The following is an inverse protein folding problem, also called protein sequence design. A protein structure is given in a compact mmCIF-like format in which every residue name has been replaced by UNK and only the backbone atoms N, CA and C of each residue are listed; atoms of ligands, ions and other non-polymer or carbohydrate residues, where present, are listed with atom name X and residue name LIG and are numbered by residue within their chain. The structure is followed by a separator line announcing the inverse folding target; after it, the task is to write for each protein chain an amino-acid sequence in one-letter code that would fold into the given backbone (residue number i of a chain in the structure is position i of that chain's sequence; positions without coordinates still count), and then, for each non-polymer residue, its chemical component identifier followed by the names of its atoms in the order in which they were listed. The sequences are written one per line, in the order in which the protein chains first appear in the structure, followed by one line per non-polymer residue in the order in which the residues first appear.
data_IF_820507241031
#
_entry.id   IF_820507241031
#
_cell.length_a   1.000
_cell.length_b   1.000
_cell.length_c   1.000
_cell.angle_alpha   90.00
_cell.angle_beta   90.00
_cell.angle_gamma   90.00
#
_symmetry.space_group_name_H-M   'P 1'
#
loop_
_entity.id
_entity.type
_entity.pdbx_description
1 polymer ?
#
# COMPACT_ATOMS: atom_id res chain seq x y z
N UNK A 1 -14.71 -12.50 12.31
CA UNK A 1 -14.76 -13.81 11.90
C UNK A 1 -14.78 -14.58 12.40
N UNK A 2 -14.49 -14.85 13.88
CA UNK A 2 -14.73 -15.98 15.15
C UNK A 2 -13.91 -17.29 14.22
N UNK A 3 -13.46 -17.55 13.84
CA UNK A 3 -12.66 -18.93 12.97
C UNK A 3 -13.98 -19.70 12.21
N UNK A 4 -15.12 -19.08 11.92
CA UNK A 4 -16.20 -19.38 10.64
C UNK A 4 -15.45 -19.42 9.60
N UNK A 5 -15.65 -20.71 8.74
CA UNK A 5 -15.43 -21.23 7.72
C UNK A 5 -16.09 -20.25 6.98
N UNK A 6 -17.44 -20.73 6.86
CA UNK A 6 -18.36 -19.89 5.55
C UNK A 6 -18.09 -18.51 5.66
N UNK A 7 -18.32 -17.74 6.91
CA UNK A 7 -17.40 -16.57 7.16
C UNK A 7 -16.59 -16.14 6.39
N UNK A 8 -15.29 -16.76 6.69
CA UNK A 8 -14.10 -16.72 5.88
C UNK A 8 -13.99 -17.18 4.49
N UNK A 9 -14.79 -18.25 3.98
CA UNK A 9 -15.02 -18.51 2.59
C UNK A 9 -15.41 -17.00 1.86
N UNK A 10 -16.34 -16.44 2.44
CA UNK A 10 -17.36 -15.25 1.94
C UNK A 10 -16.58 -13.98 1.75
N UNK A 11 -15.41 -13.59 2.93
CA UNK A 11 -14.50 -12.64 3.09
C UNK A 11 -13.62 -12.76 2.11
N UNK A 12 -12.70 -14.39 1.49
CA UNK A 12 -11.77 -14.85 0.72
C UNK A 12 -11.98 -14.21 -0.93
N UNK A 13 -13.68 -14.48 -0.86
CA UNK A 13 -14.27 -14.13 -2.28
C UNK A 13 -14.59 -12.23 -2.38
N UNK A 14 -14.51 -11.55 -1.04
CA UNK A 14 -14.90 -10.15 -1.31
C UNK A 14 -13.12 -9.44 -1.67
N UNK A 15 -12.15 -10.30 -0.72
CA UNK A 15 -10.64 -9.98 -0.94
C UNK A 15 -10.00 -10.11 -1.91
N UNK A 16 -10.72 -11.50 -3.25
CA UNK A 16 -10.28 -11.34 -4.45
C UNK A 16 -10.81 -10.34 -5.15
N UNK A 17 -12.44 -10.49 -5.34
CA UNK A 17 -13.04 -9.47 -5.88
C UNK A 17 -12.06 -8.09 -5.79
N UNK A 18 -11.92 -7.45 -4.79
CA UNK A 18 -11.25 -6.34 -5.05
C UNK A 18 -9.89 -5.99 -5.37
N UNK A 19 -8.83 -7.13 -4.99
CA UNK A 19 -7.91 -7.23 -5.12
C UNK A 19 -7.55 -7.25 -7.04
N UNK A 20 -9.04 -8.03 -8.04
CA UNK A 20 -9.29 -8.04 -9.04
C UNK A 20 -9.05 -6.16 -9.64
N UNK A 21 -10.43 -6.09 -9.30
CA UNK A 21 -10.77 -4.48 -9.49
C UNK A 21 -9.48 -3.92 -8.99
N UNK A 22 -8.47 -3.34 -8.42
CA UNK A 22 -7.53 -2.98 -8.03
C UNK A 22 -6.38 -3.13 -9.18
N UNK A 23 -6.40 -4.44 -9.61
CA UNK A 23 -5.68 -4.69 -10.51
C UNK A 23 -6.23 -4.26 -11.63
N UNK A 24 -7.59 -4.20 -12.44
CA UNK A 24 -8.31 -3.21 -13.24
C UNK A 24 -7.56 -1.85 -12.93
N UNK A 25 -8.04 -1.25 -11.95
CA UNK A 25 -7.68 -0.13 -12.05
C UNK A 25 -6.14 0.36 -12.04
N UNK A 26 -5.20 -0.62 -11.90
CA UNK A 26 -3.62 -0.10 -12.36
C UNK A 26 -3.86 -0.36 -13.56
N UNK A 27 -4.43 -1.28 -14.19
CA UNK A 27 -4.60 -1.51 -15.73
C UNK A 27 -4.65 -0.38 -16.50
N UNK A 28 -5.74 0.56 -16.03
CA UNK A 28 -6.38 1.77 -16.56
C UNK A 28 -5.14 2.76 -16.49
N UNK A 29 -4.07 3.12 -15.18
CA UNK A 29 -3.58 3.84 -15.21
C UNK A 29 -2.40 3.74 -15.94
N UNK A 30 -1.61 2.50 -15.86
CA UNK A 30 -0.64 2.03 -16.83
C UNK A 30 -1.31 2.60 -18.69
N UNK A 31 -2.25 2.11 -18.92
CA UNK A 31 -2.53 2.10 -20.08
C UNK A 31 -3.04 3.78 -20.32
N UNK A 32 -3.50 4.89 -19.56
CA UNK A 32 -3.55 6.09 -19.47
C UNK A 32 -2.32 6.73 -19.62
N UNK A 33 -1.69 7.69 -20.81
CA UNK A 33 -0.67 8.28 -21.16
C UNK A 33 -0.28 9.75 -20.42
N UNK A 34 0.58 9.94 -19.89
CA UNK A 34 1.02 11.37 -19.36
C UNK A 34 2.40 11.60 -19.48
N UNK A 35 2.41 12.68 -20.04
CA UNK A 35 3.47 13.06 -20.58
C UNK A 35 4.87 12.30 -21.15
N UNK A 36 5.45 11.93 -20.75
CA UNK A 36 6.81 10.95 -20.95
C UNK A 36 6.85 9.37 -20.08
N UNK A 37 5.71 9.10 -20.18
CA UNK A 37 5.16 7.87 -19.44
C UNK A 37 3.64 7.59 -19.01
N UNK A 38 3.15 6.89 -18.31
CA UNK A 38 1.96 6.71 -17.78
C UNK A 38 1.62 7.45 -16.49
N UNK A 39 0.17 7.74 -16.57
CA UNK A 39 -0.32 8.09 -15.08
C UNK A 39 0.02 7.34 -14.38
N UNK A 40 0.21 5.93 -14.01
CA UNK A 40 0.74 4.84 -13.20
C UNK A 40 2.28 5.45 -12.91
N UNK A 41 2.87 5.26 -13.38
CA UNK A 41 4.04 6.14 -13.34
C UNK A 41 4.61 7.40 -13.04
N UNK A 42 3.56 8.23 -12.53
CA UNK A 42 3.45 9.41 -12.37
C UNK A 42 2.91 9.15 -10.83
N UNK A 43 2.10 8.20 -10.53
CA UNK A 43 1.25 8.11 -9.80
C UNK A 43 2.23 7.06 -8.09
N UNK A 44 1.82 7.40 -6.79
CA UNK A 44 1.52 6.36 -6.17
C UNK A 44 0.35 5.81 -5.05
N UNK A 45 0.11 5.00 -5.65
CA UNK A 45 -1.30 3.62 -5.17
C UNK A 45 -1.11 3.10 -3.95
N UNK A 46 -1.12 3.50 -2.62
CA UNK A 46 -1.68 2.17 -1.73
C UNK A 46 -2.73 1.29 -2.03
N UNK A 47 -2.88 0.42 -1.24
CA UNK A 47 -3.89 -0.78 -1.27
C UNK A 47 -3.46 -1.37 -0.46
N UNK A 48 -4.41 -1.58 0.98
CA UNK A 48 -4.64 -2.74 1.87
C UNK A 48 -5.47 -2.77 2.91
N UNK A 49 -4.86 -3.04 3.85
CA UNK A 49 -5.76 -3.04 5.34
C UNK A 49 -5.17 -2.44 6.35
N UNK A 50 -5.79 -1.85 7.43
CA UNK A 50 -5.11 -1.73 8.72
C UNK A 50 -5.11 -2.24 9.63
N UNK A 51 -5.86 -4.03 9.43
CA UNK A 51 -5.52 -4.87 10.27
C UNK A 51 -5.16 -5.79 9.31
N UNK A 52 -3.90 -6.65 10.34
CA UNK A 52 -3.77 -8.46 9.81
C UNK A 52 -4.71 -9.48 10.13
N UNK A 53 -5.25 -9.12 11.21
CA UNK A 53 -6.58 -10.44 11.50
C UNK A 53 -7.35 -9.29 12.34
N UNK A 54 -8.96 -9.78 11.53
CA UNK A 54 -10.10 -9.34 12.04
C UNK A 54 -10.69 -9.54 12.93
N UNK A 55 -10.29 -11.02 13.44
CA UNK A 55 -10.79 -11.31 14.98
C UNK A 55 -10.03 -10.61 16.02
N UNK A 56 -8.78 -10.39 16.31
CA UNK A 56 -8.25 -10.31 17.45
C UNK A 56 -7.76 -8.83 17.36
N UNK A 57 -8.13 -8.26 16.18
CA UNK A 57 -7.78 -6.69 15.66
C UNK A 57 -6.46 -5.97 15.61
N UNK A 58 -5.85 -7.14 15.00
CA UNK A 58 -3.76 -6.95 14.79
C UNK A 58 -4.06 -5.89 14.30
N UNK A 59 -3.16 -5.31 14.21
CA UNK A 59 -2.62 -3.86 13.77
C UNK A 59 -1.19 -3.83 13.03
N UNK A 60 -0.12 -5.25 13.80
CA UNK A 60 1.42 -6.27 12.78
C UNK A 60 0.77 -6.67 11.91
N UNK A 61 1.81 -6.67 10.63
CA UNK A 61 2.39 -7.28 10.14
C UNK A 61 1.40 -7.33 8.47
N UNK A 62 0.60 -5.36 8.49
CA UNK A 62 -0.18 -5.14 7.39
C UNK A 62 -0.13 -5.79 6.32
N UNK A 63 -1.04 -6.32 5.48
CA UNK A 63 -1.10 -6.41 3.86
C UNK A 63 -1.32 -5.30 3.24
N UNK A 64 -0.08 -4.90 2.72
CA UNK A 64 0.13 -3.62 1.77
C UNK A 64 1.05 -3.78 0.45
N UNK A 65 0.01 -3.29 -0.23
CA UNK A 65 0.65 -3.01 -1.69
C UNK A 65 0.35 -1.55 -2.18
N UNK A 66 2.15 -1.47 -2.56
CA UNK A 66 2.15 -0.37 -3.01
C UNK A 66 2.84 0.09 -4.59
N UNK A 67 1.86 0.61 -5.47
CA UNK A 67 2.29 0.58 -6.97
C UNK A 67 2.12 2.09 -7.58
N UNK A 68 2.64 1.89 -8.50
CA UNK A 68 3.01 3.21 -9.15
C UNK A 68 4.70 3.88 -8.67
N UNK A 69 5.14 4.81 -9.73
CA UNK A 69 6.86 4.82 -9.37
C UNK A 69 6.84 6.14 -8.85
N UNK A 70 6.09 7.31 -9.09
CA UNK A 70 6.07 8.41 -8.02
C UNK A 70 7.26 9.34 -9.36
N UNK A 71 7.37 8.90 -10.23
CA UNK A 71 8.10 9.89 -11.09
C UNK A 71 9.71 9.18 -10.84
N UNK A 72 9.78 7.88 -10.82
CA UNK A 72 10.82 7.30 -10.60
C UNK A 72 11.80 7.21 -9.03
N UNK A 73 10.66 7.87 -7.90
CA UNK A 73 11.51 8.01 -6.84
C UNK A 73 11.05 6.28 -5.83
N UNK A 74 10.06 5.60 -6.40
CA UNK A 74 10.37 4.54 -6.43
C UNK A 74 10.35 2.76 -6.68
N UNK A 75 11.11 2.14 -6.75
CA UNK A 75 11.79 1.10 -6.94
C UNK A 75 10.88 0.22 -7.08
N UNK A 76 9.70 -0.33 -7.69
CA UNK A 76 8.46 -1.61 -7.86
C UNK A 76 8.88 -2.74 -8.08
N UNK A 77 8.17 -3.46 -8.40
CA UNK A 77 8.52 -5.58 -7.86
C UNK A 77 9.19 -6.25 -7.56
N UNK A 78 9.59 -5.63 -5.48
CA UNK A 78 10.02 -5.82 -4.43
C UNK A 78 9.01 -6.20 -3.45
N UNK A 79 9.23 -7.26 -2.61
CA UNK A 79 8.58 -7.50 -1.58
C UNK A 79 9.55 -6.98 -0.05
N UNK A 80 9.36 -6.28 0.41
CA UNK A 80 9.87 -5.60 1.76
C UNK A 80 9.70 -6.29 2.73
N UNK A 81 10.08 -6.89 3.38
CA UNK A 81 10.25 -7.23 4.89
C UNK A 81 10.82 -6.51 5.86
N UNK A 82 10.45 -6.09 7.23
CA UNK A 82 11.34 -4.99 8.18
C UNK A 82 11.62 -6.25 9.22
N UNK A 83 12.65 -6.68 9.91
CA UNK A 83 13.13 -7.55 10.67
C UNK A 83 12.48 -6.80 12.13
N UNK A 84 12.18 -5.68 12.24
CA UNK A 84 11.44 -5.05 13.83
C UNK A 84 10.01 -4.58 12.55
N UNK A 85 9.33 -4.66 13.43
CA UNK A 85 7.40 -3.81 13.46
C UNK A 85 8.20 -1.85 13.02
N UNK A 86 7.38 -1.65 12.48
CA UNK A 86 7.56 -0.28 12.21
C UNK A 86 6.33 0.44 11.69
N UNK A 87 5.99 1.40 11.93
CA UNK A 87 4.61 2.49 12.25
C UNK A 87 4.56 2.48 10.85
N UNK A 88 2.94 2.13 10.22
CA UNK A 88 2.64 2.04 8.85
C UNK A 88 2.91 3.95 8.68
N UNK A 89 2.53 4.81 9.80
CA UNK A 89 3.00 6.03 9.42
C UNK A 89 4.15 7.02 9.10
N UNK A 90 5.37 5.86 8.96
CA UNK A 90 6.63 6.34 8.43
C UNK A 90 6.52 6.27 6.63
N UNK A 91 5.74 5.07 6.47
CA UNK A 91 5.64 4.84 4.57
C UNK A 91 4.48 6.27 3.89
N UNK A 92 3.61 6.72 5.28
CA UNK A 92 2.83 7.53 4.80
C UNK A 92 3.59 9.23 4.95
N UNK A 93 4.83 8.95 5.99
CA UNK A 93 5.54 10.25 5.67
C UNK A 93 6.67 10.11 4.44
N UNK A 94 6.86 9.11 3.99
CA UNK A 94 7.92 8.93 2.98
C UNK A 94 7.43 9.32 1.91
N UNK A 95 6.01 8.60 1.50
CA UNK A 95 5.22 9.12 0.80
C UNK A 95 4.56 10.39 0.78
N UNK A 96 4.52 11.50 1.80
CA UNK A 96 3.91 12.93 1.79
C UNK A 96 5.11 13.53 1.10
N UNK A 97 6.28 13.12 1.68
CA UNK A 97 7.51 14.18 1.15
C UNK A 97 7.63 13.89 -0.41
N UNK A 98 7.20 13.11 -0.90
CA UNK A 98 7.53 12.83 -2.92
C UNK A 98 6.61 13.59 -3.01
N UNK A 99 5.64 14.26 -2.65
CA UNK A 99 4.33 14.79 -2.99
C UNK A 99 5.06 16.43 -2.57
N UNK A 100 5.80 16.42 -2.10
CA UNK A 100 6.45 18.01 -1.39
C UNK A 100 5.59 18.67 -0.48
N UNK A 101 4.72 17.75 0.22
CA UNK A 101 4.49 18.29 1.34
C UNK A 101 5.39 18.54 2.36
N UNK A 102 5.45 19.18 3.65
CA UNK A 102 6.18 19.93 4.47
C UNK A 102 5.74 19.35 6.05
N UNK A 103 5.47 17.74 5.91
CA UNK A 103 5.37 17.18 7.51
C UNK A 103 6.23 16.51 7.65
N UNK A 104 6.37 17.13 8.81
CA UNK A 104 7.40 16.44 10.24
C UNK A 104 7.43 15.24 10.57
N UNK A 105 5.74 14.98 11.18
CA UNK A 105 5.17 13.78 11.70
C UNK A 105 4.01 13.78 11.30
N UNK A 106 3.63 12.13 11.63
CA UNK A 106 2.00 11.98 11.69
C UNK A 106 1.71 10.33 12.41
N UNK A 107 1.03 11.04 13.61
CA UNK A 107 0.60 9.77 14.21
C UNK A 107 1.16 9.13 14.83
N UNK A 108 1.71 7.75 14.64
CA UNK A 108 2.75 7.38 16.00
C UNK A 108 4.49 6.95 14.90
N UNK A 109 4.10 7.26 13.92
CA UNK A 109 5.38 7.99 12.96
C UNK A 109 6.74 8.23 13.95
N UNK A 110 7.67 7.18 13.80
CA UNK A 110 9.41 7.58 14.22
C UNK A 110 9.83 7.85 13.44
N UNK A 111 9.70 8.09 11.89
CA UNK A 111 10.80 8.53 11.02
C UNK A 111 10.25 8.47 9.82
N UNK A 112 10.75 8.06 8.61
CA UNK A 112 10.73 8.04 7.16
C UNK A 112 11.15 6.62 6.93
N UNK A 113 9.88 5.48 5.75
CA UNK A 113 10.41 4.46 5.32
C UNK A 113 11.41 4.33 4.45
N UNK A 114 12.74 4.05 5.31
CA UNK A 114 13.52 3.41 4.13
C UNK A 114 13.41 2.40 2.80
N UNK A 115 14.16 2.41 2.28
CA UNK A 115 14.13 1.26 1.02
C UNK A 115 13.12 0.89 -0.20
N UNK A 116 12.13 2.12 -0.27
CA UNK A 116 11.31 2.33 -1.32
C UNK A 116 11.97 2.70 -2.24
N UNK A 117 12.23 3.81 -2.08
CA UNK A 117 13.69 4.23 -3.62
C UNK A 117 14.40 3.19 -4.01
#
# INVERSE_FOLDING_TARGET
HQNDKEKIAKIKRIDRFLAERFAYFLGQLKETPDGEGTLLDHSMILYGSGLSDGNRHRHDDLPLVMAGRANGTIETGRHLKFDREIPMNNLFLSMLDRVGADVRGLGDSTGRLDGIG
#
